data_IF_665518898431
#
_entry.id   IF_665518898431
#
_cell.length_a   1.000
_cell.length_b   1.000
_cell.length_c   1.000
_cell.angle_alpha   90.00
_cell.angle_beta   90.00
_cell.angle_gamma   90.00
#
_symmetry.space_group_name_H-M   'P 1'
#
loop_
_entity.id
_entity.type
_entity.pdbx_description
1 polymer ?
#
# COMPACT_ATOMS: atom_id res chain seq x y z
N UNK A 1 18.19 -27.26 13.76
CA UNK A 1 17.93 -26.17 12.15
C UNK A 1 16.94 -25.37 13.00
N UNK A 2 17.38 -24.05 12.85
CA UNK A 2 16.63 -22.64 13.79
C UNK A 2 15.27 -22.47 13.22
N UNK A 3 14.22 -21.59 14.16
CA UNK A 3 13.19 -22.06 14.26
C UNK A 3 12.44 -20.73 12.68
N UNK A 4 13.44 -20.23 12.71
CA UNK A 4 13.50 -18.72 11.63
C UNK A 4 13.24 -19.55 10.26
N UNK A 5 13.92 -20.43 9.46
CA UNK A 5 13.52 -21.21 8.66
C UNK A 5 12.38 -21.95 8.23
N UNK A 6 11.54 -22.32 9.46
CA UNK A 6 10.31 -22.46 10.04
C UNK A 6 9.00 -21.57 9.64
N UNK A 7 9.41 -20.62 10.07
CA UNK A 7 8.46 -19.14 9.65
C UNK A 7 8.11 -18.72 8.56
N UNK A 8 9.68 -18.91 7.63
CA UNK A 8 9.59 -18.83 6.21
C UNK A 8 8.85 -19.80 5.52
N UNK A 9 8.02 -20.43 5.79
CA UNK A 9 7.42 -21.72 4.95
C UNK A 9 6.12 -21.97 5.13
N UNK A 10 5.68 -20.74 6.36
CA UNK A 10 3.71 -20.57 6.46
C UNK A 10 2.81 -19.87 5.53
N UNK A 11 1.62 -20.54 5.46
CA UNK A 11 0.81 -19.96 4.62
C UNK A 11 0.78 -18.44 4.58
N UNK A 12 1.09 -18.01 6.11
CA UNK A 12 0.70 -16.82 6.37
C UNK A 12 1.89 -15.66 5.73
N UNK A 13 3.20 -16.47 5.90
CA UNK A 13 4.39 -15.82 5.77
C UNK A 13 3.85 -15.57 4.07
N UNK A 14 3.56 -16.62 3.18
CA UNK A 14 3.87 -16.03 1.59
C UNK A 14 2.61 -15.42 1.63
N UNK A 15 1.27 -14.93 2.38
CA UNK A 15 0.13 -14.12 1.94
C UNK A 15 0.74 -13.13 1.98
N UNK A 16 1.63 -12.93 3.71
CA UNK A 16 1.92 -11.29 3.69
C UNK A 16 3.27 -10.49 2.89
N UNK A 17 3.37 -11.57 2.38
CA UNK A 17 4.86 -11.08 1.35
C UNK A 17 4.46 -10.51 0.13
N UNK A 18 3.04 -11.82 -0.21
CA UNK A 18 2.91 -10.89 -1.33
C UNK A 18 1.65 -10.07 -1.33
N UNK A 19 0.77 -9.63 -0.21
CA UNK A 19 0.23 -8.81 -0.11
C UNK A 19 1.58 -7.35 -0.01
N UNK A 20 2.63 -7.30 0.40
CA UNK A 20 3.39 -6.15 -0.04
C UNK A 20 3.86 -6.15 -0.96
N UNK A 21 4.74 -7.44 -1.57
CA UNK A 21 4.87 -7.04 -3.17
C UNK A 21 4.31 -6.81 -3.75
N UNK A 22 2.78 -6.91 -4.24
CA UNK A 22 2.01 -6.33 -5.22
C UNK A 22 1.32 -4.51 -4.54
N UNK A 23 1.49 -4.86 -3.59
CA UNK A 23 1.71 -3.23 -2.50
C UNK A 23 2.71 -2.53 -3.43
N UNK A 24 3.79 -2.57 -3.31
CA UNK A 24 5.21 -2.05 -3.71
C UNK A 24 5.03 -1.99 -5.08
N UNK A 25 4.55 -2.84 -6.20
CA UNK A 25 4.45 -2.42 -7.44
C UNK A 25 2.91 -1.74 -8.03
N UNK A 26 1.97 -1.67 -6.79
CA UNK A 26 1.24 -1.00 -7.31
C UNK A 26 1.37 0.65 -6.65
N UNK A 27 2.20 0.67 -5.79
CA UNK A 27 2.43 2.08 -5.26
C UNK A 27 3.59 2.51 -6.48
N UNK A 28 4.87 1.82 -6.74
CA UNK A 28 5.74 1.97 -7.95
C UNK A 28 4.89 2.80 -9.04
N UNK A 29 4.28 1.90 -9.66
CA UNK A 29 3.65 2.67 -10.82
C UNK A 29 2.40 3.99 -10.37
N UNK A 30 2.15 4.18 -9.27
CA UNK A 30 0.92 5.18 -9.18
C UNK A 30 2.02 6.61 -9.41
N UNK A 31 3.14 6.15 -8.73
CA UNK A 31 4.52 6.86 -8.65
C UNK A 31 5.30 7.02 -9.93
N UNK A 32 5.30 6.12 -10.95
CA UNK A 32 5.93 6.47 -11.71
C UNK A 32 5.48 6.70 -13.21
N UNK A 33 4.32 6.62 -13.08
CA UNK A 33 3.27 6.84 -13.90
C UNK A 33 3.05 8.27 -14.67
N UNK A 34 2.66 9.25 -13.71
CA UNK A 34 3.26 10.66 -13.69
C UNK A 34 4.21 11.28 -14.17
N UNK A 35 5.47 10.50 -13.48
CA UNK A 35 6.53 11.57 -13.63
C UNK A 35 6.73 10.75 -15.25
N UNK A 36 6.49 9.68 -15.95
CA UNK A 36 7.24 9.02 -17.21
C UNK A 36 5.85 9.97 -17.98
N UNK A 37 4.92 10.62 -18.00
CA UNK A 37 4.03 11.77 -18.58
C UNK A 37 4.31 12.40 -18.39
N UNK A 38 4.99 13.06 -17.56
CA UNK A 38 6.08 14.46 -17.22
C UNK A 38 6.99 14.40 -18.05
N UNK A 39 7.99 13.35 -18.53
CA UNK A 39 9.03 13.48 -19.22
C UNK A 39 8.77 13.50 -20.68
N UNK A 40 7.30 12.56 -21.12
CA UNK A 40 6.78 12.83 -22.50
C UNK A 40 6.61 14.46 -22.72
N UNK A 41 5.96 15.21 -21.91
CA UNK A 41 5.54 16.38 -22.10
C UNK A 41 6.59 17.45 -21.97
N UNK A 42 7.79 17.19 -21.54
CA UNK A 42 8.72 17.94 -21.56
C UNK A 42 9.59 17.93 -22.75
N UNK A 43 10.01 16.72 -23.66
CA UNK A 43 10.21 16.05 -24.44
C UNK A 43 9.41 16.74 -25.57
N UNK A 44 8.54 16.87 -25.71
CA UNK A 44 7.26 17.67 -26.72
C UNK A 44 7.23 19.08 -26.28
N UNK A 45 8.07 19.67 -25.57
CA UNK A 45 8.32 21.04 -25.23
C UNK A 45 7.37 21.58 -24.59
N UNK A 46 6.27 20.85 -23.75
CA UNK A 46 4.99 21.88 -23.33
C UNK A 46 5.68 21.47 -21.73
N UNK A 47 6.57 21.35 -21.17
CA UNK A 47 6.94 21.60 -19.70
C UNK A 47 8.52 22.37 -19.94
N UNK A 48 8.52 23.16 -19.01
CA UNK A 48 9.81 23.74 -18.66
C UNK A 48 10.47 22.42 -18.10
N UNK A 49 12.04 22.86 -18.09
CA UNK A 49 12.93 22.07 -17.21
C UNK A 49 12.58 22.15 -15.62
N UNK A 50 11.64 23.56 -15.21
CA UNK A 50 11.54 23.33 -13.56
C UNK A 50 10.29 22.90 -13.64
N UNK A 51 9.78 22.10 -14.01
CA UNK A 51 8.71 21.09 -13.86
C UNK A 51 8.98 20.50 -13.66
N UNK A 52 9.64 19.71 -14.69
CA UNK A 52 10.64 18.39 -14.74
C UNK A 52 11.02 18.30 -13.25
N UNK A 53 11.99 19.23 -12.72
CA UNK A 53 12.69 19.46 -11.19
C UNK A 53 11.54 19.19 -10.60
N UNK A 54 10.31 19.80 -9.86
CA UNK A 54 9.67 19.96 -9.30
C UNK A 54 8.68 18.27 -9.10
N UNK A 55 8.63 17.62 -10.45
CA UNK A 55 8.28 16.40 -10.27
C UNK A 55 9.08 15.43 -9.79
N UNK A 56 10.47 15.81 -10.35
CA UNK A 56 11.00 14.75 -9.70
C UNK A 56 11.31 14.61 -8.48
N UNK A 57 11.33 15.87 -7.59
CA UNK A 57 11.54 16.05 -6.08
C UNK A 57 10.19 15.92 -5.96
N UNK A 58 9.30 15.72 -5.93
CA UNK A 58 8.06 14.98 -5.51
C UNK A 58 7.83 13.55 -5.38
N UNK A 59 7.80 13.11 -6.60
CA UNK A 59 8.25 11.74 -7.02
C UNK A 59 9.49 11.36 -6.00
N UNK A 60 10.46 11.49 -5.66
CA UNK A 60 11.46 11.46 -4.46
C UNK A 60 11.23 11.54 -3.02
N UNK A 61 10.16 12.03 -2.85
CA UNK A 61 9.34 12.81 -1.42
C UNK A 61 8.94 11.44 -1.08
N UNK A 62 8.16 11.09 -2.27
CA UNK A 62 7.00 10.10 -1.70
C UNK A 62 7.72 8.49 -2.10
N UNK A 63 8.63 8.38 -2.78
CA UNK A 63 9.72 7.47 -2.77
C UNK A 63 10.21 7.29 -1.27
N UNK A 64 10.85 8.11 -1.08
CA UNK A 64 11.56 8.03 0.66
C UNK A 64 10.36 7.80 1.50
N UNK A 65 8.91 8.14 1.69
CA UNK A 65 8.02 8.04 2.45
C UNK A 65 7.88 6.22 2.16
N UNK A 66 7.55 5.50 1.06
CA UNK A 66 7.34 4.22 0.92
C UNK A 66 8.78 3.27 1.06
N UNK A 67 9.49 3.94 0.83
CA UNK A 67 11.14 3.00 1.84
C UNK A 67 10.89 2.95 3.04
N UNK A 68 10.36 4.10 3.64
CA UNK A 68 10.00 4.05 5.12
C UNK A 68 9.55 2.87 5.45
N UNK A 69 8.06 2.76 4.96
CA UNK A 69 6.88 1.13 4.95
C UNK A 69 7.81 0.35 4.79
N UNK A 70 8.26 0.07 3.88
CA UNK A 70 8.85 -1.36 3.43
C UNK A 70 10.45 -1.47 4.21
N UNK A 71 10.75 -1.21 4.65
CA UNK A 71 12.22 -1.40 5.46
C UNK A 71 11.55 -1.55 7.28
N UNK A 72 10.00 -1.49 6.81
CA UNK A 72 9.50 -1.92 8.38
C UNK A 72 9.45 -3.99 8.49
N UNK A 73 9.34 -4.42 9.78
CA UNK A 73 9.04 -5.52 9.86
C UNK A 73 7.91 -5.96 9.11
N UNK A 74 7.55 -7.04 8.61
CA UNK A 74 6.13 -7.84 7.65
C UNK A 74 5.07 -7.46 8.35
N UNK A 75 4.80 -7.74 9.76
CA UNK A 75 3.67 -7.64 10.44
C UNK A 75 2.93 -6.29 10.55
N UNK A 76 4.44 -5.27 10.75
CA UNK A 76 3.75 -3.62 10.70
C UNK A 76 3.71 -3.24 9.40
N UNK A 77 4.34 -3.64 8.18
CA UNK A 77 4.18 -3.37 6.93
C UNK A 77 2.91 -3.57 6.50
N UNK A 78 2.42 -4.91 6.69
CA UNK A 78 1.12 -5.02 6.67
C UNK A 78 0.27 -4.29 7.30
N UNK A 79 0.27 -4.20 8.47
CA UNK A 79 -0.79 -2.98 9.23
C UNK A 79 -1.09 -1.96 8.95
N UNK A 80 0.24 -1.46 8.55
CA UNK A 80 0.34 0.16 7.75
C UNK A 80 -0.58 -0.08 6.66
N UNK A 81 -0.16 -0.90 5.25
CA UNK A 81 -0.73 -1.16 4.13
C UNK A 81 -2.35 -1.04 4.59
N UNK A 82 -3.02 -1.91 6.03
CA UNK A 82 -4.29 -2.07 5.91
C UNK A 82 -4.60 -0.57 6.26
N UNK A 83 -3.46 0.09 7.45
CA UNK A 83 -4.42 1.58 7.37
C UNK A 83 -4.22 2.81 6.37
N UNK A 84 -3.23 3.07 5.49
CA UNK A 84 -3.05 3.74 4.79
C UNK A 84 -3.44 3.76 3.15
N UNK A 85 -3.61 2.48 2.86
CA UNK A 85 -4.73 2.16 1.79
C UNK A 85 -5.68 1.04 1.67
N UNK A 86 -6.74 1.77 2.31
CA UNK A 86 -7.81 0.51 2.84
C UNK A 86 -8.63 -0.12 1.72
N UNK A 87 -8.72 0.91 0.62
CA UNK A 87 -9.53 0.18 -0.35
C UNK A 87 -8.57 -0.57 -1.52
N UNK A 88 -7.63 -0.25 -1.36
CA UNK A 88 -6.70 -1.12 -2.09
C UNK A 88 -6.59 -2.47 -1.22
N UNK A 89 -6.47 -2.62 -0.20
CA UNK A 89 -6.22 -3.60 0.62
C UNK A 89 -7.21 -4.53 0.40
N UNK A 90 -8.85 -3.88 0.97
CA UNK A 90 -9.97 -4.66 0.89
C UNK A 90 -10.59 -5.73 -0.34
N UNK A 91 -9.96 -4.51 -1.57
CA UNK A 91 -10.13 -5.13 -2.92
C UNK A 91 -9.10 -6.62 -3.08
N UNK A 92 -7.65 -6.34 -2.77
CA UNK A 92 -6.66 -7.54 -2.92
C UNK A 92 -6.90 -8.64 -2.04
N UNK A 93 -7.26 -8.43 -0.97
CA UNK A 93 -7.75 -9.43 0.03
C UNK A 93 -9.45 -10.44 -0.77
N UNK A 94 -10.03 -9.83 -1.37
CA UNK A 94 -11.04 -10.11 -1.94
C UNK A 94 -10.39 -11.05 -2.88
N UNK A 95 -9.59 -10.81 -3.30
CA UNK A 95 -8.72 -11.98 -5.19
C UNK A 95 -7.76 -12.46 -4.17
N UNK A 96 -7.57 -12.49 -2.78
CA UNK A 96 -5.66 -13.17 -2.22
C UNK A 96 -6.62 -13.43 -1.14
N UNK A 97 -7.88 -14.67 -0.63
CA UNK A 97 -8.13 -14.67 0.89
C UNK A 97 -6.94 -15.39 1.78
N UNK A 98 -6.61 -14.41 3.38
CA UNK A 98 -6.05 -14.78 4.00
C UNK A 98 -6.14 -15.99 4.83
N UNK A 99 -4.73 -16.62 4.98
CA UNK A 99 -4.94 -18.04 5.36
C UNK A 99 -4.81 -17.92 6.98
N UNK A 100 -5.44 -19.30 7.67
CA UNK A 100 -5.81 -19.34 9.13
C UNK A 100 -4.77 -18.36 9.96
N UNK A 101 -5.02 -17.59 10.80
CA UNK A 101 -3.50 -17.20 11.29
C UNK A 101 -2.87 -15.95 10.96
N UNK A 102 -3.39 -15.50 10.08
CA UNK A 102 -3.11 -14.19 9.29
C UNK A 102 -3.42 -12.98 10.34
N UNK A 103 -2.77 -12.08 10.61
CA UNK A 103 -3.05 -10.97 11.50
C UNK A 103 -3.17 -10.01 10.93
N UNK A 104 -4.80 -9.58 10.78
CA UNK A 104 -5.46 -8.53 10.41
C UNK A 104 -6.20 -7.50 11.70
N UNK A 105 -5.63 -6.18 11.20
CA UNK A 105 -6.42 -5.13 12.07
C UNK A 105 -8.10 -5.08 11.79
N UNK A 106 -8.78 -5.38 12.83
CA UNK A 106 -9.99 -4.61 12.60
C UNK A 106 -10.77 -4.22 11.73
N UNK A 107 -11.96 -4.28 10.89
CA UNK A 107 -12.37 -2.75 10.52
C UNK A 107 -12.86 -1.75 11.47
N UNK A 108 -12.55 -0.49 11.38
CA UNK A 108 -13.21 0.49 12.20
C UNK A 108 -14.56 0.42 12.38
N UNK A 109 -15.13 -0.68 13.23
CA UNK A 109 -16.34 -0.46 13.18
C UNK A 109 -17.19 0.55 12.43
N UNK A 110 -17.97 0.17 11.52
CA UNK A 110 -18.96 0.88 10.69
C UNK A 110 -19.80 1.56 12.04
N UNK A 111 -19.59 2.82 12.24
CA UNK A 111 -20.57 3.31 13.29
C UNK A 111 -22.26 3.24 12.78
N UNK A 112 -22.64 2.21 13.37
CA UNK A 112 -23.93 1.70 12.74
C UNK A 112 -24.77 3.20 13.56
N UNK A 113 -25.17 3.78 12.43
CA UNK A 113 -26.04 4.90 12.23
C UNK A 113 -27.19 4.26 12.79
N UNK A 114 -27.40 4.27 14.46
CA UNK A 114 -28.67 3.88 15.21
C UNK A 114 -29.17 5.41 15.03
N UNK A 115 -30.31 5.62 14.04
CA UNK A 115 -30.72 6.59 14.06
C UNK A 115 -31.83 6.58 15.24
N UNK A 116 -32.10 7.53 15.81
CA UNK A 116 -32.66 7.87 16.94
C UNK A 116 -34.35 7.33 17.04
N UNK A 117 -34.83 6.35 16.92
CA UNK A 117 -36.28 6.26 17.07
C UNK A 117 -36.74 7.26 17.95
N UNK A 118 -37.64 8.47 17.48
CA UNK A 118 -38.43 9.19 18.38
C UNK A 118 -39.65 8.55 18.87
N UNK A 119 -39.66 8.27 19.99
CA UNK A 119 -40.91 7.73 20.38
C UNK A 119 -41.94 8.54 20.79
N UNK A 120 -43.37 8.36 20.37
CA UNK A 120 -44.29 8.87 20.96
C UNK A 120 -44.34 10.21 21.58
#
# INVERSE_FOLDING_TARGET
MSDEKKHRQTPEWHWEQALIDDYYDYRWRKLLDPLCETFKRWKAGELAHADVDRAIEEAYKERCGLHNLFVQRRDRAVGLIQWWDREWFEAWVKEHRPPPGARLVPPPERASTEEPEEGH
#
